data_IF_361546499011
#
_entry.id   IF_361546499011
#
_cell.length_a   1.000
_cell.length_b   1.000
_cell.length_c   1.000
_cell.angle_alpha   90.00
_cell.angle_beta   90.00
_cell.angle_gamma   90.00
#
_symmetry.space_group_name_H-M   'P 1'
#
loop_
_entity.id
_entity.type
_entity.pdbx_description
1 polymer ?
#
# COMPACT_ATOMS: atom_id res chain seq x y z
N UNK A 1 5.75 26.83 16.77
CA UNK A 1 4.30 26.50 16.77
C UNK A 1 4.74 25.64 15.74
N UNK A 2 4.06 24.24 15.17
CA UNK A 2 4.60 23.22 14.20
C UNK A 2 3.63 23.88 13.24
N UNK A 3 3.95 23.38 12.46
CA UNK A 3 3.25 23.33 11.29
C UNK A 3 1.62 23.09 11.00
N UNK A 4 0.68 23.72 10.79
CA UNK A 4 -0.31 22.79 10.92
C UNK A 4 -0.31 21.49 9.67
N UNK A 5 -0.92 20.72 10.61
CA UNK A 5 -1.47 19.24 9.58
C UNK A 5 -2.85 19.55 8.81
N UNK A 6 -2.23 20.06 7.47
CA UNK A 6 -3.69 19.57 6.80
C UNK A 6 -4.52 19.10 7.10
N UNK A 7 -6.24 19.43 7.43
CA UNK A 7 -6.97 18.75 8.39
C UNK A 7 -7.16 17.31 7.76
N UNK A 8 -6.45 16.60 8.56
CA UNK A 8 -5.96 14.87 8.38
C UNK A 8 -7.35 14.32 7.41
N UNK A 9 -7.31 14.38 6.54
CA UNK A 9 -8.55 13.49 5.91
C UNK A 9 -8.50 11.59 6.46
N UNK A 10 -9.73 11.48 7.55
CA UNK A 10 -9.12 10.01 8.26
C UNK A 10 -9.11 9.19 7.29
N UNK A 11 -8.33 8.58 7.41
CA UNK A 11 -8.05 7.32 6.77
C UNK A 11 -8.80 6.55 7.06
N UNK A 12 -9.54 5.88 5.73
CA UNK A 12 -10.55 4.76 6.30
C UNK A 12 -10.39 3.40 5.98
N UNK A 13 -9.36 3.31 5.01
CA UNK A 13 -8.91 1.61 4.78
C UNK A 13 -7.54 2.41 3.94
N UNK A 14 -7.06 0.98 3.44
CA UNK A 14 -5.44 1.06 2.69
C UNK A 14 -5.79 -0.22 1.59
N UNK A 15 -5.51 0.26 0.22
CA UNK A 15 -5.18 -0.55 -0.85
C UNK A 15 -3.75 -0.99 -1.08
N UNK A 16 -3.54 -2.13 -1.22
CA UNK A 16 -2.52 -2.79 -1.21
C UNK A 16 -2.51 -3.75 -2.76
N UNK A 17 -0.77 -2.89 -3.05
CA UNK A 17 -0.29 -3.29 -4.43
C UNK A 17 1.10 -3.91 -4.72
N UNK A 18 1.40 -4.60 -5.35
CA UNK A 18 2.11 -5.54 -5.67
C UNK A 18 2.82 -5.31 -7.26
N UNK A 19 4.37 -5.20 -7.23
CA UNK A 19 4.39 -5.73 -8.40
C UNK A 19 5.56 -6.52 -8.50
N UNK A 20 6.26 -7.45 -9.45
CA UNK A 20 7.52 -7.82 -9.97
C UNK A 20 8.56 -7.23 -10.16
N UNK A 21 8.23 -5.97 -10.85
CA UNK A 21 9.18 -5.46 -11.25
C UNK A 21 9.25 -3.89 -9.95
N UNK A 22 10.77 -3.43 -9.89
CA UNK A 22 11.08 -2.34 -9.03
C UNK A 22 10.48 -1.00 -9.74
N UNK A 23 9.76 -0.21 -8.99
CA UNK A 23 9.40 0.83 -9.22
C UNK A 23 8.11 1.12 -10.33
N UNK A 24 7.30 0.26 -10.44
CA UNK A 24 5.99 0.42 -11.42
C UNK A 24 5.73 -1.07 -11.60
N UNK A 25 4.45 -0.73 -12.20
CA UNK A 25 3.82 -1.99 -12.50
C UNK A 25 2.98 -2.41 -11.61
N UNK A 26 2.65 -1.78 -11.02
CA UNK A 26 2.16 -2.65 -9.57
C UNK A 26 0.79 -2.77 -9.55
N UNK A 27 0.42 -4.07 -9.65
CA UNK A 27 -1.30 -4.56 -9.76
C UNK A 27 -1.94 -4.24 -8.23
N UNK A 28 -3.45 -3.75 -8.05
CA UNK A 28 -3.92 -3.83 -6.81
C UNK A 28 -4.35 -5.53 -6.26
N UNK A 29 -3.39 -5.97 -5.31
CA UNK A 29 -4.02 -7.38 -4.79
C UNK A 29 -4.78 -7.54 -3.61
N UNK A 30 -4.98 -6.37 -3.02
CA UNK A 30 -6.39 -6.05 -1.47
C UNK A 30 -6.81 -4.57 -1.74
N UNK A 31 -7.75 -4.53 -1.11
CA UNK A 31 -8.94 -3.37 -1.25
C UNK A 31 -9.52 -3.27 -0.09
N UNK A 32 -9.20 -2.38 1.07
CA UNK A 32 -10.51 -1.95 2.01
C UNK A 32 -9.70 -2.50 3.09
N UNK A 33 -8.68 -2.46 3.25
CA UNK A 33 -7.90 -3.23 4.62
C UNK A 33 -8.10 -2.17 5.31
N UNK A 34 -8.97 -2.51 5.98
CA UNK A 34 -9.25 -2.26 7.53
C UNK A 34 -8.26 -1.27 8.36
N UNK A 35 -7.15 -2.33 8.49
CA UNK A 35 -5.65 -1.89 9.69
C UNK A 35 -4.76 -1.98 8.36
N UNK A 36 -3.64 -1.14 8.99
CA UNK A 36 -2.02 -1.47 8.61
C UNK A 36 -1.53 -2.03 8.33
N UNK A 37 -2.00 -3.52 8.25
CA UNK A 37 -1.62 -4.53 8.34
C UNK A 37 -2.03 -5.54 7.47
N UNK A 38 -1.65 -6.15 6.30
CA UNK A 38 -1.75 -7.43 4.88
C UNK A 38 -0.72 -8.19 4.73
N UNK A 39 -1.28 -9.50 4.73
CA UNK A 39 -0.53 -10.79 4.83
C UNK A 39 -0.71 -10.97 3.43
N UNK A 40 0.32 -11.29 2.66
CA UNK A 40 -0.16 -11.59 1.48
C UNK A 40 0.60 -13.01 1.13
N UNK A 41 -0.59 -14.19 0.76
CA UNK A 41 -0.47 -15.53 1.02
C UNK A 41 -0.62 -15.83 -0.37
N UNK A 42 -0.61 -15.09 -1.34
CA UNK A 42 -0.22 -15.58 -2.99
C UNK A 42 1.21 -15.59 -3.25
N UNK A 43 2.27 -15.18 -2.62
CA UNK A 43 3.60 -15.31 -2.98
C UNK A 43 4.02 -16.75 -3.41
N UNK A 44 5.10 -16.60 -4.07
CA UNK A 44 5.94 -17.70 -4.54
C UNK A 44 7.35 -17.84 -4.08
N UNK A 45 7.61 -18.81 -3.45
CA UNK A 45 8.99 -19.16 -2.96
C UNK A 45 10.20 -18.28 -3.96
N UNK A 46 11.48 -18.11 -3.38
CA UNK A 46 12.34 -17.91 -4.07
C UNK A 46 11.99 -15.89 -5.15
N UNK A 47 11.14 -15.71 -5.35
CA UNK A 47 10.49 -14.81 -5.84
C UNK A 47 10.76 -13.20 -4.81
N UNK A 48 11.13 -12.25 -5.43
CA UNK A 48 10.98 -10.61 -4.98
C UNK A 48 9.97 -10.15 -5.90
N UNK A 49 9.48 -9.36 -4.26
CA UNK A 49 8.43 -8.94 -4.78
C UNK A 49 8.56 -7.40 -3.97
N UNK A 50 7.63 -6.26 -5.00
CA UNK A 50 7.63 -5.38 -4.38
C UNK A 50 6.11 -4.34 -3.98
N UNK A 51 6.07 -3.91 -2.94
CA UNK A 51 5.03 -3.43 -2.59
C UNK A 51 4.98 -1.65 -2.19
N UNK A 52 3.64 -1.52 -2.67
CA UNK A 52 3.03 0.28 -2.35
C UNK A 52 1.61 0.16 -1.76
N UNK A 53 1.65 0.93 -0.90
CA UNK A 53 0.80 1.08 -0.38
C UNK A 53 -0.28 2.42 -0.61
N UNK A 54 -1.58 2.64 -0.56
CA UNK A 54 -2.31 4.22 -0.50
C UNK A 54 -3.49 3.86 0.36
N UNK A 55 -3.17 5.23 1.22
CA UNK A 55 -4.91 5.11 1.74
C UNK A 55 -6.12 5.70 1.40
N UNK A 56 -7.31 5.18 1.54
CA UNK A 56 -8.47 5.86 1.02
C UNK A 56 -9.10 6.71 2.04
N UNK A 57 -9.76 7.86 2.12
CA UNK A 57 -11.00 8.30 3.22
C UNK A 57 -11.79 7.77 2.93
N UNK A 58 -12.91 8.42 4.09
CA UNK A 58 -14.00 8.46 4.13
C UNK A 58 -15.52 8.56 2.82
N UNK A 59 -14.58 9.66 1.52
CA UNK A 59 -15.02 9.96 0.59
C UNK A 59 -14.75 8.70 -0.58
N UNK A 60 -13.81 7.83 -0.20
CA UNK A 60 -13.18 7.15 -1.46
C UNK A 60 -12.18 7.67 -1.56
N UNK A 61 -11.52 8.75 -1.60
CA UNK A 61 -10.58 9.54 -2.32
C UNK A 61 -9.09 8.31 -2.18
N UNK A 62 -8.09 8.46 -2.94
CA UNK A 62 -7.35 7.18 -2.84
C UNK A 62 -6.18 8.38 -3.03
N UNK A 63 -4.78 8.34 -2.37
CA UNK A 63 -3.94 8.70 -2.24
C UNK A 63 -3.03 8.41 -2.94
N UNK A 64 -1.64 9.00 -3.44
CA UNK A 64 -0.55 8.23 -4.02
C UNK A 64 -0.08 7.19 -3.12
N UNK A 65 1.08 6.73 -4.20
CA UNK A 65 1.79 5.65 -3.57
C UNK A 65 2.50 5.85 -2.38
N UNK A 66 2.62 4.78 -1.48
CA UNK A 66 3.98 5.10 -0.37
C UNK A 66 5.13 4.74 -1.18
N UNK A 67 6.13 5.06 -0.28
CA UNK A 67 7.70 4.33 -0.70
C UNK A 67 7.10 3.02 -0.76
N UNK A 68 8.38 2.46 -2.30
CA UNK A 68 7.85 0.77 -2.29
C UNK A 68 8.83 0.59 -1.08
N UNK A 69 8.31 -1.01 -1.12
CA UNK A 69 9.45 -1.63 -0.06
C UNK A 69 9.55 -3.27 -0.71
N UNK A 70 10.76 -3.86 -0.81
CA UNK A 70 11.35 -5.35 -1.68
C UNK A 70 11.25 -5.76 -0.42
N UNK A 71 10.61 -7.36 -0.81
CA UNK A 71 10.41 -8.41 0.23
C UNK A 71 10.54 -9.51 -0.77
N UNK A 72 11.58 -10.21 -0.21
CA UNK A 72 11.75 -11.78 -1.12
C UNK A 72 11.37 -12.84 0.08
N UNK A 73 10.75 -13.94 -0.91
CA UNK A 73 10.53 -15.19 -0.10
C UNK A 73 11.41 -15.87 -0.14
N UNK A 74 11.82 -16.54 1.05
CA UNK A 74 12.48 -17.50 1.34
C UNK A 74 12.42 -18.92 0.33
#
# INVERSE_FOLDING_TARGET
QAPAEKPGVAVKSYNVYRSTTSGGQYAKIASGVPEPRYSDTTVSSGKTYYYVVTSVDAAGHESGFSAEIKATVP
#
